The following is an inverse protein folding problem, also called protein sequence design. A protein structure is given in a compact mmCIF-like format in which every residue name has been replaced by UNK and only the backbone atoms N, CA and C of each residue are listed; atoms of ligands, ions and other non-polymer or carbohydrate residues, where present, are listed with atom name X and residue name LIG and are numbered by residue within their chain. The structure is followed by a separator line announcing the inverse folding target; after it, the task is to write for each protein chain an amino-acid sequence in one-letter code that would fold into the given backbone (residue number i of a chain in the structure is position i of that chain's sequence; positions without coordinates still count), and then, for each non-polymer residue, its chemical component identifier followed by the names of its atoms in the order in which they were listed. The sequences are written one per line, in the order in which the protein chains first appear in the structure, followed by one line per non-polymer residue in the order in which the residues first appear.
data_IF_710019547568
#
_entry.id   IF_710019547568
#
_cell.length_a   1.000
_cell.length_b   1.000
_cell.length_c   1.000
_cell.angle_alpha   90.00
_cell.angle_beta   90.00
_cell.angle_gamma   90.00
#
_symmetry.space_group_name_H-M   'P 1'
#
loop_
_entity.id
_entity.type
_entity.pdbx_description
1 polymer ?
#
# COMPACT_ATOMS: atom_id res chain seq x y z
N UNK A 1 9.34 -17.06 -11.18
CA UNK A 1 8.05 -17.40 -11.34
C UNK A 1 7.59 -17.98 -10.58
N UNK A 2 5.83 -17.52 -9.75
CA UNK A 2 5.66 -18.02 -8.30
C UNK A 2 4.47 -18.66 -9.34
N UNK A 3 4.67 -20.19 -9.39
CA UNK A 3 3.90 -21.18 -9.98
C UNK A 3 3.91 -20.47 -11.31
N UNK A 4 2.73 -21.27 -12.28
CA UNK A 4 2.97 -20.70 -13.79
C UNK A 4 2.60 -19.51 -14.34
N UNK A 5 2.67 -17.98 -13.25
CA UNK A 5 2.13 -16.60 -13.53
C UNK A 5 3.54 -15.92 -13.84
N UNK A 6 3.22 -14.94 -14.52
CA UNK A 6 4.23 -14.29 -15.49
C UNK A 6 4.61 -13.10 -14.06
N UNK A 7 5.68 -13.00 -13.35
CA UNK A 7 5.98 -11.61 -12.22
C UNK A 7 5.72 -10.72 -12.44
N UNK A 8 6.07 -9.98 -13.75
CA UNK A 8 5.56 -8.97 -14.04
C UNK A 8 5.10 -7.97 -13.65
N UNK A 9 3.54 -8.47 -14.66
CA UNK A 9 2.03 -7.94 -14.35
C UNK A 9 1.70 -8.24 -12.63
N UNK A 10 2.22 -9.27 -12.23
CA UNK A 10 1.71 -9.22 -10.46
C UNK A 10 2.46 -8.22 -9.84
N UNK A 11 3.30 -7.65 -10.33
CA UNK A 11 4.69 -6.98 -9.53
C UNK A 11 3.86 -5.23 -10.06
N UNK A 12 3.59 -5.20 -10.64
CA UNK A 12 3.02 -3.83 -11.29
C UNK A 12 1.46 -3.90 -10.25
N UNK A 13 0.70 -4.95 -10.85
CA UNK A 13 -1.19 -4.66 -10.07
C UNK A 13 -0.87 -4.44 -8.99
N UNK A 14 0.24 -5.31 -8.47
CA UNK A 14 0.38 -4.63 -6.78
C UNK A 14 0.47 -3.87 -6.12
N UNK A 15 2.02 -3.18 -6.86
CA UNK A 15 2.05 -1.82 -6.42
C UNK A 15 1.51 -0.71 -7.10
N UNK A 16 0.65 -1.15 -8.15
CA UNK A 16 -0.42 0.01 -8.23
C UNK A 16 -1.54 0.09 -6.90
N UNK A 17 -1.96 -1.02 -6.76
CA UNK A 17 -2.93 -1.34 -5.12
C UNK A 17 -1.99 -1.06 -4.64
N UNK A 18 -1.13 -0.99 -3.88
CA UNK A 18 -0.69 -1.20 -2.50
C UNK A 18 -0.51 0.50 -2.45
N UNK A 19 0.38 0.88 -4.06
CA UNK A 19 0.76 2.86 -3.98
C UNK A 19 -0.41 3.29 -3.43
N UNK A 20 -1.47 3.35 -4.70
CA UNK A 20 -2.69 3.82 -4.59
C UNK A 20 -3.41 3.41 -3.00
N UNK A 21 -3.77 2.75 -2.09
CA UNK A 21 -3.90 2.45 -1.17
C UNK A 21 -3.34 3.57 0.08
N UNK A 22 -1.79 3.26 -0.21
CA UNK A 22 -1.02 4.62 0.20
C UNK A 22 -1.39 6.13 -0.14
N UNK A 23 -1.03 6.14 -0.96
CA UNK A 23 -1.70 7.28 -1.82
C UNK A 23 -2.92 7.79 -1.08
N UNK A 24 -4.44 7.32 -1.35
CA UNK A 24 -5.15 7.59 -0.81
C UNK A 24 -5.53 7.41 0.64
N UNK A 25 -4.94 6.84 1.45
CA UNK A 25 -4.87 7.23 3.24
C UNK A 25 -4.26 8.36 3.43
N UNK A 26 -3.32 8.78 2.72
CA UNK A 26 -2.25 10.15 3.30
C UNK A 26 -3.50 11.30 2.79
N UNK A 27 -4.21 11.08 1.59
CA UNK A 27 -5.12 12.05 1.48
C UNK A 27 -6.43 12.60 1.71
N UNK A 28 -6.37 11.21 2.27
CA UNK A 28 -7.97 11.23 2.99
C UNK A 28 -7.79 11.84 4.37
N UNK A 29 -6.18 11.11 4.55
CA UNK A 29 -6.20 11.58 6.52
C UNK A 29 -5.66 13.54 5.99
N UNK A 30 -5.46 14.01 5.32
CA UNK A 30 -4.68 15.32 4.61
C UNK A 30 -6.35 16.25 4.80
N UNK A 31 -7.54 15.55 4.01
CA UNK A 31 -8.23 15.61 3.24
C UNK A 31 -9.45 15.92 5.39
N UNK A 32 -9.10 15.25 5.73
CA UNK A 32 -9.65 15.11 7.48
C UNK A 32 -8.94 16.45 8.48
N UNK A 33 -8.07 16.64 7.98
CA UNK A 33 -7.46 18.36 8.68
C UNK A 33 -7.58 19.52 8.59
N UNK A 34 -8.95 20.03 8.92
CA UNK A 34 -9.32 21.45 8.82
C UNK A 34 -8.00 22.32 8.97
N UNK A 35 -7.82 23.40 8.28
CA UNK A 35 -7.21 24.13 8.50
C UNK A 35 -8.12 25.62 8.53
N UNK A 36 -8.46 26.54 9.07
CA UNK A 36 -8.80 27.86 8.83
C UNK A 36 -8.81 28.81 7.49
N UNK A 37 -8.55 27.89 6.78
CA UNK A 37 -8.26 28.31 5.03
C UNK A 37 -8.60 27.34 4.28
N UNK A 38 -8.93 27.79 2.65
CA UNK A 38 -9.29 27.20 1.76
C UNK A 38 -7.88 26.92 1.01
N UNK A 39 -7.35 25.50 1.39
CA UNK A 39 -6.15 24.89 1.01
C UNK A 39 -6.74 24.07 -0.27
N UNK A 40 -5.99 24.55 -1.46
CA UNK A 40 -5.57 23.76 -3.04
C UNK A 40 -4.27 22.98 -2.77
N UNK A 41 -4.49 22.23 -3.66
CA UNK A 41 -3.22 21.01 -3.98
C UNK A 41 -2.50 21.33 -5.63
N UNK A 42 -1.40 21.23 -5.31
CA UNK A 42 -0.62 21.12 -6.78
C UNK A 42 -0.68 20.15 -7.57
N UNK A 43 -1.40 19.81 -8.42
CA UNK A 43 -1.58 18.72 -9.22
C UNK A 43 -0.54 18.26 -9.39
N UNK A 44 0.67 18.94 -10.42
CA UNK A 44 2.09 17.67 -10.56
C UNK A 44 2.74 17.38 -9.52
N UNK A 45 2.71 17.88 -8.17
CA UNK A 45 3.48 17.11 -6.86
C UNK A 45 2.26 16.61 -6.75
N UNK A 46 0.93 16.41 -6.49
CA UNK A 46 0.26 15.33 -6.31
C UNK A 46 0.39 13.71 -7.35
N UNK A 47 0.38 14.05 -8.23
CA UNK A 47 0.99 12.87 -9.41
C UNK A 47 2.32 12.47 -8.72
N UNK A 48 3.41 13.70 -9.09
CA UNK A 48 4.34 12.86 -8.48
C UNK A 48 4.26 12.16 -7.28
N UNK A 49 3.37 12.26 -5.68
CA UNK A 49 3.57 11.60 -4.74
C UNK A 49 3.23 9.88 -5.16
N UNK A 50 1.80 10.02 -6.14
CA UNK A 50 1.55 9.12 -6.45
C UNK A 50 2.09 7.96 -7.06
N UNK A 51 3.30 8.19 -8.02
CA UNK A 51 3.67 7.56 -8.74
C UNK A 51 5.08 6.83 -7.64
N UNK A 52 5.78 7.90 -6.92
CA UNK A 52 6.75 7.34 -5.98
C UNK A 52 5.82 6.43 -5.17
N UNK A 53 5.14 6.40 -4.61
CA UNK A 53 3.97 5.65 -4.01
C UNK A 53 4.16 3.96 -4.79
N UNK A 54 3.46 4.02 -6.04
CA UNK A 54 3.49 3.16 -6.87
C UNK A 54 4.79 2.20 -7.24
N UNK A 55 5.94 2.97 -7.72
CA UNK A 55 6.87 2.93 -7.86
C UNK A 55 7.61 2.42 -6.70
N UNK A 56 7.71 2.42 -5.39
CA UNK A 56 8.06 2.12 -4.38
C UNK A 56 7.53 0.97 -3.70
N UNK A 57 6.58 0.72 -3.66
CA UNK A 57 5.70 -0.47 -3.55
C UNK A 57 6.07 -1.34 -4.27
N UNK A 58 6.08 -1.23 -5.77
CA UNK A 58 6.55 -2.39 -6.75
C UNK A 58 7.84 -2.77 -6.45
N UNK A 59 9.38 -2.00 -6.11
CA UNK A 59 10.44 -2.33 -5.95
C UNK A 59 10.40 -3.37 -4.52
N UNK A 60 9.77 -2.64 -3.21
CA UNK A 60 9.70 -3.35 -1.99
C UNK A 60 8.70 -4.61 -2.43
N UNK A 61 7.94 -5.55 -3.33
CA UNK A 61 7.58 -6.40 -3.70
C UNK A 61 8.78 -7.34 -5.02
N UNK A 62 9.79 -6.70 -5.03
CA UNK A 62 10.65 -7.34 -5.89
C UNK A 62 11.30 -8.70 -5.09
N UNK A 63 11.73 -8.35 -3.75
CA UNK A 63 12.41 -9.69 -2.76
C UNK A 63 11.25 -11.11 -2.62
N UNK A 64 10.32 -10.34 -2.78
CA UNK A 64 8.86 -11.74 -2.92
C UNK A 64 8.72 -12.24 -4.15
N UNK A 65 10.03 -11.93 -5.68
CA UNK A 65 9.92 -12.66 -6.21
C UNK A 65 10.40 -14.13 -6.09
N UNK A 66 11.73 -13.80 -5.38
CA UNK A 66 12.85 -15.13 -5.47
C UNK A 66 12.45 -16.04 -4.77
N UNK A 67 12.60 -17.33 -5.06
CA UNK A 67 12.31 -18.66 -4.00
C UNK A 67 13.15 -18.88 -2.85
N UNK A 68 14.20 -18.72 -2.96
CA UNK A 68 15.16 -18.26 -1.66
C UNK A 68 15.98 -16.47 -1.43
N UNK A 69 14.52 -16.17 -0.95
CA UNK A 69 15.08 -14.96 -0.22
C UNK A 69 15.44 -14.47 1.24
N UNK A 70 16.74 -14.38 1.07
CA UNK A 70 17.80 -14.19 1.80
C UNK A 70 17.06 -12.90 3.03
N UNK A 71 17.58 -12.90 4.19
CA UNK A 71 17.10 -11.42 5.19
C UNK A 71 17.76 -10.34 4.36
N UNK A 72 18.88 -10.45 3.60
CA UNK A 72 19.50 -8.43 3.37
C UNK A 72 18.40 -8.54 2.28
N UNK A 73 17.49 -9.49 1.52
CA UNK A 73 17.50 -8.79 0.24
C UNK A 73 15.37 -7.92 0.68
N UNK A 74 15.47 -8.81 2.03
CA UNK A 74 13.87 -8.36 2.48
C UNK A 74 14.44 -7.26 3.25
N UNK A 75 15.60 -6.51 4.10
CA UNK A 75 15.66 -5.13 4.81
C UNK A 75 15.88 -4.29 3.79
N UNK A 76 16.54 -4.34 2.36
CA UNK A 76 16.61 -4.07 1.05
C UNK A 76 15.42 -3.48 0.50
N UNK A 77 14.76 -4.32 0.33
CA UNK A 77 13.20 -3.64 0.14
C UNK A 77 12.60 -3.23 1.07
N UNK A 78 12.57 -3.37 2.81
CA UNK A 78 11.68 -2.76 3.47
C UNK A 78 12.51 -1.16 3.62
N UNK A 79 13.65 -0.92 3.74
CA UNK A 79 14.28 0.15 3.81
C UNK A 79 13.77 1.10 2.31
N UNK A 80 13.81 0.53 0.87
CA UNK A 80 13.53 1.15 -0.20
C UNK A 80 11.67 1.72 0.15
N UNK A 81 11.38 0.49 0.12
CA UNK A 81 9.63 1.01 0.16
C UNK A 81 9.45 1.65 1.38
N UNK A 82 10.03 2.10 2.69
CA UNK A 82 9.76 2.63 3.61
C UNK A 82 9.84 4.12 3.37
N UNK A 83 11.42 4.20 2.35
CA UNK A 83 12.00 5.38 2.10
C UNK A 83 10.71 6.28 1.14
N UNK A 84 10.09 5.53 0.50
CA UNK A 84 9.42 5.72 -0.69
C UNK A 84 7.84 6.16 0.11
N UNK A 85 7.22 5.35 1.41
CA UNK A 85 5.69 5.87 2.03
C UNK A 85 6.31 6.95 2.10
N UNK A 86 7.42 7.19 3.09
CA UNK A 86 7.67 8.53 3.58
C UNK A 86 8.41 10.08 2.46
N UNK A 87 8.84 9.60 1.09
CA UNK A 87 8.86 10.17 0.32
C UNK A 87 7.43 10.73 -0.26
N UNK A 88 6.38 9.36 -0.24
CA UNK A 88 5.13 9.90 -0.75
C UNK A 88 4.79 11.09 0.04
N UNK A 89 4.42 10.63 1.27
CA UNK A 89 3.55 11.40 2.16
C UNK A 89 4.43 12.89 2.42
N UNK A 90 5.63 13.32 2.33
CA UNK A 90 6.20 14.62 2.39
C UNK A 90 6.29 15.22 1.16
N UNK A 91 6.16 14.46 -0.52
CA UNK A 91 5.41 15.09 -1.45
C UNK A 91 4.18 15.19 -1.43
N UNK A 92 3.40 14.61 -0.73
CA UNK A 92 2.46 14.65 -0.71
C UNK A 92 1.60 16.40 -0.20
N UNK A 93 2.41 16.37 1.15
CA UNK A 93 2.54 17.90 2.03
C UNK A 93 2.85 18.74 1.27
N UNK A 94 4.28 18.95 0.70
CA UNK A 94 4.52 19.53 -0.35
C UNK A 94 3.32 20.09 -1.84
N UNK A 95 2.66 19.38 -2.13
CA UNK A 95 1.25 19.62 -2.89
C UNK A 95 -0.11 20.73 -2.47
N UNK A 96 0.34 20.91 -0.81
CA UNK A 96 -0.59 22.08 -0.55
C UNK A 96 -0.01 22.91 -0.57
N UNK A 97 -1.03 24.06 -1.21
CA UNK A 97 -0.15 25.45 -2.21
C UNK A 97 -0.94 26.26 -0.55
N UNK A 98 0.07 26.28 0.20
CA UNK A 98 -0.07 27.00 1.76
C UNK A 98 1.24 28.28 1.28
N UNK A 99 0.90 29.71 1.51
CA UNK A 99 2.01 30.57 1.62
C UNK A 99 2.40 30.40 3.07
N UNK A 100 3.89 30.57 3.32
CA UNK A 100 4.68 30.70 4.74
C UNK A 100 5.07 29.27 4.74
N UNK A 101 4.66 28.02 3.81
CA UNK A 101 5.52 26.85 3.82
C UNK A 101 5.23 25.85 4.86
N UNK A 102 5.04 25.07 5.06
CA UNK A 102 5.30 23.80 6.20
C UNK A 102 6.41 23.56 6.61
N UNK A 103 6.70 24.18 8.15
CA UNK A 103 7.77 23.89 9.31
C UNK A 103 7.71 22.36 9.31
N UNK A 104 9.06 21.93 9.75
CA UNK A 104 9.04 20.26 10.19
C UNK A 104 10.01 20.00 11.12
N UNK A 105 9.67 19.81 12.48
CA UNK A 105 10.04 19.28 13.52
C UNK A 105 11.28 18.36 13.31
N UNK A 106 12.66 18.44 12.72
CA UNK A 106 13.49 17.15 12.15
C UNK A 106 13.42 15.85 13.20
N UNK A 107 13.07 15.57 14.35
CA UNK A 107 13.19 14.63 15.60
C UNK A 107 11.66 14.08 14.84
N UNK A 108 10.87 14.30 14.77
CA UNK A 108 9.54 14.05 14.36
C UNK A 108 9.51 13.26 12.89
N UNK A 109 10.19 13.90 11.71
CA UNK A 109 10.46 13.71 10.34
C UNK A 109 11.33 12.58 10.61
N UNK A 110 12.61 12.50 11.54
CA UNK A 110 13.12 10.97 12.19
C UNK A 110 12.72 9.69 11.94
N UNK A 111 11.53 10.03 12.96
CA UNK A 111 10.72 8.92 13.54
C UNK A 111 9.67 8.41 12.22
N UNK A 112 9.06 9.45 12.10
CA UNK A 112 8.03 9.33 10.60
C UNK A 112 8.89 7.93 9.83
N UNK A 113 9.72 8.52 9.85
CA UNK A 113 10.99 7.73 8.59
C UNK A 113 10.82 6.05 9.49
N UNK A 114 11.70 6.23 10.30
CA UNK A 114 11.81 4.85 11.04
C UNK A 114 10.78 4.31 11.14
N UNK A 115 9.51 4.96 11.39
CA UNK A 115 7.64 3.67 11.67
C UNK A 115 7.57 3.00 10.36
N UNK A 116 8.46 4.40 8.93
CA UNK A 116 7.78 4.24 7.82
C UNK A 116 8.43 2.57 7.27
N UNK A 117 9.87 2.39 7.73
CA UNK A 117 10.75 1.44 7.23
C UNK A 117 10.47 0.19 7.96
N UNK A 118 9.91 0.15 9.48
CA UNK A 118 9.63 -0.91 10.21
C UNK A 118 7.80 -1.10 9.33
N UNK A 119 7.10 -0.13 9.38
CA UNK A 119 5.80 -0.71 8.37
C UNK A 119 6.13 -1.37 7.43
N UNK A 120 7.11 -1.14 6.70
CA UNK A 120 7.28 -1.55 5.57
C UNK A 120 8.02 -3.09 5.63
N UNK A 121 9.38 -3.03 6.69
CA UNK A 121 9.51 -4.48 6.96
C UNK A 121 8.68 -5.50 7.33
N UNK A 122 7.63 -5.13 8.07
CA UNK A 122 6.63 -5.91 9.03
C UNK A 122 5.34 -6.54 7.63
N UNK A 123 5.05 -5.45 6.87
CA UNK A 123 4.28 -5.77 5.67
C UNK A 123 4.97 -6.74 4.88
N UNK A 124 6.10 -6.67 4.68
CA UNK A 124 7.12 -7.59 3.55
C UNK A 124 7.30 -9.12 4.44
N UNK A 125 7.69 -9.00 5.67
CA UNK A 125 7.70 -9.96 6.19
C UNK A 125 6.76 -10.78 6.76
N UNK A 126 5.41 -10.26 6.70
CA UNK A 126 4.07 -10.96 6.71
C UNK A 126 3.63 -11.62 5.48
N UNK A 127 3.85 -11.05 4.50
CA UNK A 127 3.46 -11.90 3.03
C UNK A 127 4.62 -12.20 3.12
N UNK A 128 5.90 -12.66 3.65
CA UNK A 128 7.03 -13.77 3.81
C UNK A 128 6.26 -14.92 4.74
N UNK A 129 5.71 -14.56 6.07
CA UNK A 129 5.16 -15.61 6.78
C UNK A 129 4.08 -16.26 6.36
N UNK A 130 3.17 -15.72 5.53
CA UNK A 130 1.97 -15.77 4.48
C UNK A 130 2.34 -17.12 3.33
N UNK A 131 3.54 -17.21 2.90
CA UNK A 131 3.80 -18.43 2.27
C UNK A 131 4.43 -19.69 2.81
N UNK A 132 4.73 -19.44 3.83
CA UNK A 132 5.12 -20.84 4.80
C UNK A 132 3.67 -21.20 5.32
N UNK A 133 3.35 -22.24 5.19
CA UNK A 133 1.61 -23.21 5.56
C UNK A 133 1.41 -23.11 6.57
N UNK A 134 -0.18 -22.48 7.10
CA UNK A 134 -0.85 -23.34 8.27
C UNK A 134 -2.26 -22.55 7.95
N UNK A 135 -2.91 -23.31 9.35
CA UNK A 135 -4.64 -23.61 9.18
C UNK A 135 -5.34 -22.53 9.23
N UNK A 136 -4.78 -21.15 9.76
CA UNK A 136 -5.35 -20.28 10.05
C UNK A 136 -5.40 -18.81 9.31
N UNK A 137 -5.49 -19.37 7.87
CA UNK A 137 -5.07 -18.14 6.58
C UNK A 137 -5.62 -16.66 7.04
N UNK A 138 -7.17 -16.66 6.98
CA UNK A 138 -8.11 -15.67 7.35
C UNK A 138 -7.79 -14.46 8.56
N UNK A 139 -7.59 -15.19 9.30
CA UNK A 139 -7.72 -14.88 10.70
C UNK A 139 -6.14 -14.26 10.85
N UNK A 140 -5.06 -14.45 10.24
CA UNK A 140 -3.36 -13.88 9.82
C UNK A 140 -3.52 -13.02 8.94
N UNK A 141 -4.77 -12.95 7.88
CA UNK A 141 -4.65 -11.78 6.87
C UNK A 141 -5.33 -10.43 7.12
N UNK A 142 -6.21 -10.98 8.10
CA UNK A 142 -7.00 -9.56 8.64
C UNK A 142 -6.07 -8.85 9.36
N UNK A 143 -5.35 -9.62 10.71
CA UNK A 143 -4.36 -9.34 11.85
C UNK A 143 -2.94 -8.20 10.78
N UNK A 144 -2.67 -9.11 9.63
CA UNK A 144 -1.90 -8.35 8.92
C UNK A 144 -2.07 -7.19 8.29
N UNK A 145 -3.48 -6.81 7.88
CA UNK A 145 -4.20 -6.01 7.42
C UNK A 145 -4.27 -4.44 8.23
N UNK A 146 -4.96 -5.30 9.52
CA UNK A 146 -5.03 -4.10 10.51
C UNK A 146 -3.69 -3.80 10.92
N UNK A 147 -2.60 -4.37 11.20
CA UNK A 147 -1.04 -3.78 11.62
C UNK A 147 -0.61 -2.95 10.50
N UNK A 148 -1.14 -2.99 9.57
CA UNK A 148 -0.30 -2.06 8.14
C UNK A 148 -1.03 -1.28 8.43
N UNK A 149 -2.80 -0.98 8.54
CA UNK A 149 -3.45 -0.52 8.43
C UNK A 149 -2.75 0.98 9.32
N UNK A 150 -3.04 0.54 10.80
CA UNK A 150 -2.11 1.06 11.88
C UNK A 150 -0.92 1.71 11.93
N UNK A 151 0.23 1.20 10.96
CA UNK A 151 1.51 1.31 10.61
C UNK A 151 1.57 2.54 10.28
N UNK A 152 0.85 2.38 8.40
CA UNK A 152 0.76 3.57 7.45
C UNK A 152 0.02 4.71 8.42
N UNK A 153 -1.00 4.53 8.90
CA UNK A 153 -1.81 5.93 9.33
C UNK A 153 -0.90 6.23 10.71
N UNK A 154 -0.14 5.70 11.32
CA UNK A 154 0.90 6.09 12.40
C UNK A 154 1.83 6.83 12.03
N UNK A 155 2.47 6.60 10.64
CA UNK A 155 3.84 7.24 9.78
C UNK A 155 3.00 8.41 9.31
N UNK A 156 1.71 8.83 8.88
CA UNK A 156 1.09 9.90 8.45
C UNK A 156 1.11 10.69 9.83
N UNK A 157 0.07 9.95 10.63
CA UNK A 157 -0.05 11.17 11.68
C UNK A 157 1.43 11.51 12.56
N UNK A 158 2.46 11.01 12.59
CA UNK A 158 3.69 11.05 13.22
C UNK A 158 4.20 12.13 12.36
N UNK A 159 4.07 12.00 10.89
CA UNK A 159 4.85 13.14 10.20
C UNK A 159 3.51 14.68 9.88
N UNK A 160 2.43 13.96 10.14
CA UNK A 160 1.36 15.54 10.29
C UNK A 160 1.74 16.06 11.46
N UNK A 161 2.36 15.30 12.73
CA UNK A 161 2.54 15.93 13.84
C UNK A 161 4.02 16.97 13.99
N UNK A 162 4.74 16.31 12.98
CA UNK A 162 5.60 17.20 12.67
C UNK A 162 5.56 18.33 12.20
N UNK A 163 4.16 18.61 11.45
CA UNK A 163 4.01 19.67 10.41
C UNK A 163 3.94 21.11 11.32
N UNK A 164 4.09 21.93 11.36
CA UNK A 164 3.51 23.71 11.66
C UNK A 164 3.51 24.34 10.86
N UNK A 165 2.11 24.83 11.03
CA UNK A 165 1.74 25.93 10.11
C UNK A 165 1.41 26.75 10.59
N UNK A 166 2.01 28.13 9.94
CA UNK A 166 2.21 29.32 10.61
C UNK A 166 1.36 30.25 11.10
N UNK A 167 0.40 30.92 12.08
CA UNK A 167 -0.64 31.78 12.25
C UNK A 167 -0.15 32.90 10.86
N UNK A 168 -1.68 32.58 9.88
CA UNK A 168 -1.66 33.75 9.16
C UNK A 168 -1.30 33.36 7.96
N UNK A 169 -0.60 32.31 7.12
CA UNK A 169 -0.46 31.53 6.61
C UNK A 169 -2.12 31.98 5.59
N UNK A 170 -1.26 31.55 4.01
CA UNK A 170 -3.05 32.00 3.04
C UNK A 170 -2.73 31.21 2.09
N UNK A 171 -3.96 30.77 1.12
CA UNK A 171 -4.15 30.32 -0.26
C UNK A 171 -3.25 30.53 -0.95
N UNK A 172 -2.45 29.83 -1.59
CA UNK A 172 -1.91 30.27 -3.08
C UNK A 172 -3.04 30.11 -3.97
N UNK A 173 -3.39 31.21 -5.08
CA UNK A 173 -4.48 30.37 -5.91
C UNK A 173 -4.05 30.45 -7.08
N UNK A 174 -3.38 29.46 -7.66
CA UNK A 174 -3.21 29.24 -9.18
C UNK A 174 -3.73 28.65 -9.79
N UNK A 175 -3.86 28.47 -11.51
CA UNK A 175 -4.29 27.49 -12.08
C UNK A 175 -3.80 26.06 -12.20
N UNK A 176 -2.85 26.01 -11.45
CA UNK A 176 -2.25 24.56 -11.23
C UNK A 176 -3.08 24.23 -9.71
N UNK A 177 -3.67 24.46 -8.97
CA UNK A 177 -4.29 24.07 -7.98
C UNK A 177 -5.66 23.14 -8.26
N UNK A 178 -5.70 21.80 -7.71
CA UNK A 178 -7.07 21.49 -7.56
C UNK A 178 -7.34 21.31 -5.96
N UNK A 179 -8.67 22.18 -6.23
CA UNK A 179 -9.67 22.47 -4.60
C UNK A 179 -10.04 20.66 -4.15
N UNK A 180 -9.71 21.43 -2.75
CA UNK A 180 -9.79 20.17 -2.02
C UNK A 180 -11.04 19.18 -2.18
N UNK A 181 -12.70 19.70 -2.52
CA UNK A 181 -13.41 18.66 -2.88
C UNK A 181 -13.47 17.85 -3.87
N UNK A 182 -12.55 18.93 -4.93
CA UNK A 182 -12.28 17.82 -6.07
C UNK A 182 -11.71 16.94 -5.60
N UNK A 183 -10.17 17.02 -5.33
CA UNK A 183 -9.19 15.85 -4.82
C UNK A 183 -9.86 15.02 -4.06
N UNK A 184 -10.87 15.36 -2.98
CA UNK A 184 -11.78 14.23 -2.17
C UNK A 184 -12.42 13.42 -3.11
N UNK A 185 -13.39 14.19 -3.84
CA UNK A 185 -14.40 13.33 -5.13
C UNK A 185 -13.27 12.12 -5.47
N UNK A 186 -12.06 12.30 -6.12
CA UNK A 186 -11.15 11.95 -7.22
C UNK A 186 -10.62 10.61 -5.99
N UNK A 187 -9.95 11.02 -4.90
CA UNK A 187 -9.60 10.10 -3.90
C UNK A 187 -11.08 8.89 -3.59
N UNK A 188 -11.91 9.43 -3.02
CA UNK A 188 -12.66 8.09 -3.09
C UNK A 188 -13.03 7.33 -4.09
N UNK A 189 -13.20 8.31 -4.90
CA UNK A 189 -13.97 7.38 -6.88
C UNK A 189 -12.49 6.15 -6.32
N UNK A 190 -11.87 6.48 -6.65
CA UNK A 190 -10.86 5.81 -7.36
C UNK A 190 -10.15 4.79 -5.74
N UNK A 191 -10.39 4.85 -4.40
CA UNK A 191 -10.45 3.80 -2.99
C UNK A 191 -10.97 2.81 -3.52
N UNK A 192 -12.39 3.08 -3.65
CA UNK A 192 -13.83 2.65 -4.03
C UNK A 192 -13.89 1.26 -4.83
N UNK A 193 -13.23 2.12 -6.45
CA UNK A 193 -12.78 1.37 -7.60
C UNK A 193 -11.88 0.35 -6.95
N UNK A 194 -10.58 0.81 -6.65
CA UNK A 194 -9.54 -0.09 -5.95
C UNK A 194 -10.12 -1.19 -5.31
N UNK A 195 -10.85 -0.76 -3.97
CA UNK A 195 -11.60 -2.04 -3.31
C UNK A 195 -12.15 -3.04 -3.59
N UNK A 196 -13.38 -2.54 -4.18
CA UNK A 196 -14.32 -3.29 -5.42
C UNK A 196 -13.49 -4.34 -6.01
N UNK A 197 -12.25 -4.00 -6.84
CA UNK A 197 -11.58 -4.64 -7.93
C UNK A 197 -10.49 -5.87 -7.17
N UNK A 198 -10.03 -5.26 -5.57
CA UNK A 198 -9.61 -5.93 -4.76
C UNK A 198 -10.47 -7.08 -4.36
N UNK A 199 -11.49 -7.18 -3.57
CA UNK A 199 -12.56 -8.04 -3.00
C UNK A 199 -13.14 -8.87 -4.70
N UNK A 200 -13.54 -8.06 -5.89
CA UNK A 200 -13.37 -9.23 -7.27
C UNK A 200 -12.32 -9.80 -7.50
N UNK A 201 -10.85 -9.68 -7.18
CA UNK A 201 -10.04 -10.24 -7.60
C UNK A 201 -9.61 -11.53 -6.23
N UNK A 202 -10.37 -11.31 -5.35
CA UNK A 202 -9.85 -12.03 -4.36
C UNK A 202 -11.21 -13.26 -4.41
N UNK A 203 -12.16 -12.73 -4.49
CA UNK A 203 -13.34 -13.45 -5.07
C UNK A 203 -13.15 -14.62 -6.03
N UNK A 204 -12.46 -14.23 -6.91
CA UNK A 204 -12.30 -15.21 -8.24
C UNK A 204 -10.99 -16.11 -8.03
N UNK A 205 -10.02 -15.66 -7.14
CA UNK A 205 -9.49 -16.39 -6.48
C UNK A 205 -9.45 -17.19 -5.50
N UNK A 206 -10.25 -16.99 -4.59
CA UNK A 206 -10.88 -17.70 -3.80
C UNK A 206 -11.72 -19.19 -4.59
N UNK A 207 -12.45 -18.60 -5.11
CA UNK A 207 -13.44 -19.48 -6.36
C UNK A 207 -12.64 -20.47 -6.94
N UNK A 208 -11.60 -19.77 -7.60
CA UNK A 208 -10.45 -20.91 -8.56
C UNK A 208 -9.86 -21.81 -7.44
N UNK A 209 -9.40 -21.52 -6.31
CA UNK A 209 -8.81 -22.12 -5.48
C UNK A 209 -9.64 -24.01 -4.97
N UNK A 210 -10.87 -23.67 -4.60
CA UNK A 210 -11.97 -24.32 -4.08
C UNK A 210 -12.45 -25.11 -5.37
N UNK A 211 -12.32 -24.52 -7.04
CA UNK A 211 -12.53 -25.65 -8.02
C UNK A 211 -10.97 -26.56 -8.31
N UNK A 212 -10.27 -25.78 -7.97
CA UNK A 212 -9.03 -26.54 -8.16
C UNK A 212 -8.90 -27.65 -6.71
N UNK A 213 -9.24 -27.87 -5.64
CA UNK A 213 -9.40 -28.85 -4.72
C UNK A 213 -10.29 -29.43 -4.74
N UNK A 214 -11.31 -29.01 -5.38
CA UNK A 214 -12.56 -30.28 -6.00
C UNK A 214 -11.83 -30.99 -7.05
N UNK A 215 -11.28 -30.42 -7.93
CA UNK A 215 -10.45 -31.20 -9.16
C UNK A 215 -9.85 -32.26 -9.04
N UNK A 216 -8.81 -32.20 -7.60
CA UNK A 216 -7.44 -32.98 -6.95
C UNK A 216 -8.59 -34.12 -6.26
N UNK A 217 -9.61 -33.64 -5.51
CA UNK A 217 -10.12 -34.54 -4.95
C UNK A 217 -10.63 -35.71 -5.50
N UNK A 218 -11.51 -35.52 -6.74
CA UNK A 218 -11.81 -36.10 -7.87
C UNK A 218 -10.82 -37.18 -8.63
N UNK A 219 -9.69 -36.65 -8.82
CA UNK A 219 -8.25 -37.18 -9.38
C UNK A 219 -8.16 -38.39 -9.02
N UNK A 220 -7.68 -37.93 -7.61
CA UNK A 220 -7.21 -39.07 -6.35
C UNK A 220 -8.72 -40.19 -6.37
N UNK A 221 -9.81 -39.72 -6.48
CA UNK A 221 -10.35 -40.79 -6.49
C UNK A 221 -10.72 -42.22 -7.37
N UNK A 222 -10.66 -41.13 -8.09
CA UNK A 222 -10.57 -42.07 -9.95
C UNK A 222 -9.34 -42.99 -9.89
N UNK A 223 -7.85 -42.10 -9.36
CA UNK A 223 -7.11 -42.91 -9.29
C UNK A 223 -7.15 -44.32 -7.88
N UNK A 224 -7.96 -44.06 -6.90
CA UNK A 224 -7.80 -45.23 -6.17
C UNK A 224 -8.55 -46.39 -6.63
N UNK A 225 -9.83 -46.29 -7.35
CA UNK A 225 -10.86 -46.83 -7.78
C UNK A 225 -10.32 -47.73 -9.01
N UNK A 226 -9.42 -46.59 -9.80
CA UNK A 226 -8.42 -47.52 -10.84
C UNK A 226 -7.91 -48.72 -10.48
N UNK A 227 -6.94 -48.42 -9.07
CA UNK A 227 -5.79 -49.06 -8.59
C UNK A 227 -6.81 -50.48 -7.86
N UNK A 228 -8.12 -49.99 -7.24
CA UNK A 228 -8.82 -51.30 -6.58
C UNK A 228 -9.43 -51.90 -7.73
N UNK A 229 -9.63 -52.01 -8.99
CA UNK A 229 -10.19 -52.31 -10.02
C UNK A 229 -9.19 -53.61 -10.72
N UNK A 230 -8.20 -53.42 -10.58
CA UNK A 230 -7.09 -54.36 -11.21
C UNK A 230 -6.34 -55.45 -10.44
N UNK A 231 -6.93 -55.44 -8.63
CA UNK A 231 -6.58 -56.32 -7.89
C UNK A 231 -7.36 -57.37 -7.79
#
# INVERSE_FOLDING_TARGET
MIGNRPLGPWIFFGGCIMGLGIWSMHFIGMLAFKLPIAVGYDIPMTIASLLVAIGTSAIGFMPLCRYESSWPHLIAGAIAMGLGVAGMHYLGMQAMDICSGIRYQPWLVVLSVVIAILASGAALWLAFDMRRHSTHRLTRRVGSAIVMGVAVCGMHYCGMAAAHFEAGSYPVSTFRNLPAPWLAAIVVTFSLVIFAVAIAIAGLDARANVRARARAEAMLAEHIDRRGAVR
#
